data_IF_702566376475
#
_entry.id   IF_702566376475
#
_cell.length_a   1.000
_cell.length_b   1.000
_cell.length_c   1.000
_cell.angle_alpha   90.00
_cell.angle_beta   90.00
_cell.angle_gamma   90.00
#
_symmetry.space_group_name_H-M   'P 1'
#
loop_
_entity.id
_entity.type
_entity.pdbx_description
1 polymer ?
#
# COMPACT_ATOMS: atom_id res chain seq x y z
N UNK A 1 2.82 -18.80 0.84
CA UNK A 1 2.16 -19.05 -0.62
C UNK A 1 3.91 -19.63 -1.03
N UNK A 2 3.66 -20.19 -2.28
CA UNK A 2 4.83 -21.09 -2.35
C UNK A 2 5.34 -20.31 -3.50
N UNK A 3 6.76 -20.50 -3.47
CA UNK A 3 7.45 -19.51 -4.77
C UNK A 3 7.02 -19.55 -6.04
N UNK A 4 6.89 -20.37 -6.40
CA UNK A 4 5.99 -20.56 -7.65
C UNK A 4 4.29 -20.08 -7.89
N UNK A 5 3.68 -19.71 -7.08
CA UNK A 5 2.70 -19.36 -6.81
C UNK A 5 2.78 -17.53 -6.66
N UNK A 6 3.68 -17.11 -6.14
CA UNK A 6 4.17 -15.56 -6.37
C UNK A 6 4.52 -15.56 -7.78
N UNK A 7 5.43 -16.26 -8.43
CA UNK A 7 5.54 -16.01 -10.01
C UNK A 7 4.78 -16.22 -10.76
N UNK A 8 3.90 -16.62 -10.76
CA UNK A 8 2.57 -17.29 -11.64
C UNK A 8 1.08 -16.10 -10.83
N UNK A 9 1.49 -15.97 -10.08
CA UNK A 9 -0.31 -14.65 -9.89
C UNK A 9 0.11 -13.67 -10.59
N UNK A 10 -1.38 -13.42 -11.09
CA UNK A 10 -1.72 -12.06 -11.85
C UNK A 10 -1.23 -11.23 -11.00
N UNK A 11 -0.17 -10.20 -11.20
CA UNK A 11 -0.02 -9.17 -10.14
C UNK A 11 -0.56 -7.68 -11.00
N UNK A 12 -1.19 -7.37 -10.06
CA UNK A 12 -1.54 -5.82 -10.58
C UNK A 12 -0.68 -4.60 -9.64
N UNK A 13 0.12 -3.99 -9.96
CA UNK A 13 1.44 -2.55 -9.47
C UNK A 13 0.03 -1.65 -9.05
N UNK A 14 0.39 -1.80 -7.76
CA UNK A 14 -0.14 -1.06 -6.92
C UNK A 14 0.48 0.42 -6.69
N UNK A 15 0.00 1.50 -7.37
CA UNK A 15 0.20 2.90 -7.56
C UNK A 15 -0.17 3.71 -6.15
N UNK A 16 -0.88 3.10 -5.28
CA UNK A 16 -0.87 3.65 -3.99
C UNK A 16 -1.52 3.04 -2.71
N UNK A 17 -0.78 3.43 -1.92
CA UNK A 17 -1.77 2.25 -0.59
C UNK A 17 -2.08 3.31 0.63
N UNK A 18 -3.18 3.70 0.61
CA UNK A 18 -3.81 4.25 1.74
C UNK A 18 -4.42 3.79 2.46
N UNK A 19 -4.30 4.16 4.27
CA UNK A 19 -5.08 3.68 5.12
C UNK A 19 -5.75 4.37 6.38
N UNK A 20 -6.64 4.67 6.33
CA UNK A 20 -7.67 5.51 7.49
C UNK A 20 -7.66 4.21 8.33
N UNK A 21 -8.49 4.64 9.27
CA UNK A 21 -8.92 3.86 11.02
C UNK A 21 -10.38 4.88 11.15
N UNK A 22 -11.19 3.93 11.83
CA UNK A 22 -11.79 4.19 13.10
C UNK A 22 -11.60 3.78 14.02
N UNK A 23 -12.37 3.71 15.18
CA UNK A 23 -12.05 2.85 16.56
C UNK A 23 -12.67 1.56 16.29
N UNK A 24 -12.91 1.11 15.40
CA UNK A 24 -13.56 -0.40 14.89
C UNK A 24 -12.87 -1.10 14.32
N UNK A 25 -12.41 -0.28 12.84
CA UNK A 25 -11.81 -1.17 12.20
C UNK A 25 -10.65 -0.15 11.40
N UNK A 26 -9.71 -0.36 10.62
CA UNK A 26 -8.87 0.37 9.98
C UNK A 26 -9.05 -0.45 8.17
N UNK A 27 -9.38 0.80 7.49
CA UNK A 27 -9.79 0.16 6.25
C UNK A 27 -8.00 0.65 5.57
N UNK A 28 -7.58 -0.16 4.86
CA UNK A 28 -6.19 -0.22 3.53
C UNK A 28 -7.27 -0.18 1.96
N UNK A 29 -6.66 1.25 0.97
CA UNK A 29 -7.07 0.96 0.11
C UNK A 29 -6.10 0.67 -0.69
N UNK A 30 -5.73 -0.59 -1.69
CA UNK A 30 -4.28 0.00 -2.83
C UNK A 30 -5.54 -0.02 -4.02
N UNK A 31 -4.74 1.10 -4.87
CA UNK A 31 -5.18 0.98 -6.10
C UNK A 31 -4.04 1.16 -7.06
N UNK A 32 -4.46 0.25 -8.37
CA UNK A 32 -3.80 0.23 -9.59
C UNK A 32 -4.86 0.78 -10.73
N UNK A 33 -3.91 2.06 -11.37
CA UNK A 33 -4.43 2.84 -12.37
C UNK A 33 -6.21 3.08 -12.28
N UNK A 34 -6.97 2.54 -12.67
CA UNK A 34 -8.92 2.63 -12.20
C UNK A 34 -9.20 2.00 -11.25
N UNK A 35 -8.46 0.88 -10.66
CA UNK A 35 -8.74 -0.07 -10.26
C UNK A 35 -8.63 0.17 -8.76
N UNK A 36 -9.70 0.19 -7.76
CA UNK A 36 -9.28 0.41 -6.41
C UNK A 36 -9.80 -0.77 -5.66
N UNK A 37 -9.87 -1.30 -4.40
CA UNK A 37 -9.96 -2.01 -3.49
C UNK A 37 -9.88 -1.72 -2.17
N UNK A 38 -10.86 -1.54 -1.08
CA UNK A 38 -10.77 -1.47 -0.09
C UNK A 38 -11.05 -2.48 0.82
N UNK A 39 -10.20 -2.55 1.89
CA UNK A 39 -10.46 -3.46 2.41
C UNK A 39 -10.79 -3.34 4.36
N UNK A 40 -11.27 -3.82 4.78
CA UNK A 40 -11.68 -3.22 6.03
C UNK A 40 -11.27 -4.74 6.97
N UNK A 41 -10.23 -4.28 8.24
CA UNK A 41 -9.23 -5.17 9.20
C UNK A 41 -9.77 -4.58 10.42
N UNK A 42 -9.79 -5.28 11.42
CA UNK A 42 -9.63 -4.84 12.74
C UNK A 42 -9.07 -5.33 13.09
N UNK A 43 -8.80 -4.07 14.63
CA UNK A 43 -7.02 -3.41 15.08
C UNK A 43 -6.20 -4.33 14.74
N UNK A 44 -6.55 -5.55 15.45
CA UNK A 44 -5.73 -6.80 15.75
C UNK A 44 -5.21 -7.39 14.52
N UNK A 45 -5.61 -7.62 13.49
CA UNK A 45 -5.19 -7.87 11.97
C UNK A 45 -4.46 -6.99 11.35
N UNK A 46 -4.50 -5.70 11.86
CA UNK A 46 -3.79 -4.52 11.15
C UNK A 46 -2.51 -5.03 11.92
N UNK A 47 -2.40 -4.75 13.77
CA UNK A 47 -1.33 -4.89 14.36
C UNK A 47 -0.43 -6.45 13.57
N UNK A 48 -1.01 -7.55 13.45
CA UNK A 48 -0.17 -8.66 12.74
C UNK A 48 -0.01 -7.80 11.53
N UNK A 49 -0.26 -7.68 10.48
CA UNK A 49 -0.03 -7.24 9.18
C UNK A 49 1.37 -6.33 9.37
N UNK A 50 0.89 -5.17 10.54
CA UNK A 50 2.61 -4.73 10.93
C UNK A 50 3.78 -4.94 11.06
N UNK A 51 3.46 -6.26 12.02
CA UNK A 51 4.78 -7.15 12.10
C UNK A 51 5.29 -8.10 11.34
N UNK A 52 4.25 -8.21 10.04
CA UNK A 52 4.42 -9.42 9.27
C UNK A 52 4.98 -8.44 8.28
N UNK A 53 5.07 -7.50 7.69
CA UNK A 53 5.77 -6.22 6.65
C UNK A 53 6.66 -6.42 7.18
N UNK A 54 7.21 -5.80 8.28
CA UNK A 54 8.51 -5.53 9.21
C UNK A 54 9.37 -6.77 9.23
N UNK A 55 8.48 -7.77 9.15
CA UNK A 55 9.67 -9.19 8.83
C UNK A 55 10.12 -9.24 7.49
N UNK A 56 9.00 -9.15 6.70
CA UNK A 56 9.60 -9.64 5.36
C UNK A 56 10.11 -8.52 4.82
N UNK A 57 10.02 -7.01 5.01
CA UNK A 57 10.62 -6.06 4.42
C UNK A 57 12.51 -6.68 5.27
N UNK A 58 12.64 -6.80 5.94
CA UNK A 58 13.95 -7.11 7.09
C UNK A 58 14.44 -8.47 6.10
N UNK A 59 13.86 -9.15 5.72
CA UNK A 59 14.01 -10.50 4.64
C UNK A 59 14.58 -9.67 3.61
N UNK A 60 13.90 -8.92 3.06
CA UNK A 60 14.36 -8.59 1.88
C UNK A 60 15.41 -7.46 1.46
N UNK A 61 15.58 -6.84 2.72
CA UNK A 61 17.16 -5.93 2.58
C UNK A 61 18.07 -6.60 2.93
N UNK A 62 18.12 -7.66 4.06
CA UNK A 62 19.21 -8.49 4.30
C UNK A 62 19.51 -9.35 3.07
N UNK A 63 19.12 -9.79 1.67
CA UNK A 63 19.19 -9.98 0.66
C UNK A 63 19.79 -9.63 -0.32
N UNK A 64 18.92 -8.34 -1.07
CA UNK A 64 18.68 -7.36 -1.90
C UNK A 64 19.10 -5.75 -1.76
N UNK A 65 19.90 -5.96 -0.56
CA UNK A 65 20.59 -4.67 -0.08
C UNK A 65 19.21 -3.44 0.75
N UNK A 66 19.62 -2.34 1.39
CA UNK A 66 18.37 -1.16 2.33
C UNK A 66 17.66 -0.81 1.23
N UNK A 67 16.39 -0.50 1.25
CA UNK A 67 15.50 0.26 1.12
C UNK A 67 15.42 1.25 1.65
N UNK A 68 15.74 2.44 1.01
CA UNK A 68 16.24 4.03 1.05
C UNK A 68 14.75 4.63 1.08
N UNK A 69 13.42 4.45 1.91
CA UNK A 69 11.96 5.17 1.63
C UNK A 69 11.87 5.57 2.96
N UNK A 70 11.21 7.25 2.78
CA UNK A 70 10.85 8.39 3.45
C UNK A 70 9.65 8.08 3.54
N UNK A 71 8.81 7.95 4.15
CA UNK A 71 7.89 8.20 4.15
C UNK A 71 6.86 9.76 4.71
N UNK A 72 6.71 10.64 3.82
CA UNK A 72 6.75 12.06 4.21
C UNK A 72 4.73 12.58 4.40
N UNK A 73 4.34 13.25 5.14
CA UNK A 73 2.61 13.23 5.17
C UNK A 73 2.62 14.40 3.74
N UNK A 74 3.59 15.21 3.70
CA UNK A 74 3.21 16.26 2.37
C UNK A 74 3.80 16.02 1.49
N UNK A 75 4.03 14.90 0.63
CA UNK A 75 4.59 14.28 -0.13
C UNK A 75 2.88 13.93 -1.21
N UNK A 76 2.39 14.74 -1.97
CA UNK A 76 1.22 14.50 -2.86
C UNK A 76 1.65 13.72 -3.52
N UNK A 77 1.08 12.52 -3.92
CA UNK A 77 0.66 11.72 -5.39
C UNK A 77 1.20 12.26 -6.89
N UNK A 78 1.80 12.25 -7.19
CA UNK A 78 2.22 12.51 -8.79
C UNK A 78 1.32 12.87 -9.56
N UNK A 79 0.40 12.28 -9.67
CA UNK A 79 -0.97 11.34 -10.03
C UNK A 79 -2.09 13.29 -10.07
N UNK A 80 -1.90 13.37 -8.67
CA UNK A 80 -2.94 14.43 -8.27
C UNK A 80 -2.61 15.87 -8.97
N UNK A 81 -1.08 15.59 -9.77
CA UNK A 81 -1.09 16.83 -10.80
C UNK A 81 -1.65 16.86 -11.99
N UNK A 82 -1.75 16.06 -12.03
CA UNK A 82 -2.17 15.70 -14.01
C UNK A 82 -3.49 16.38 -13.89
N UNK A 83 -4.30 16.27 -12.55
CA UNK A 83 -5.94 16.70 -13.16
C UNK A 83 -6.45 17.43 -12.35
N UNK A 84 -5.99 18.48 -11.86
CA UNK A 84 -6.75 19.84 -11.02
C UNK A 84 -8.14 19.90 -11.51
N UNK A 85 -9.32 19.91 -10.94
CA UNK A 85 -10.81 20.37 -11.42
C UNK A 85 -10.64 21.15 -11.91
N UNK A 86 -11.08 21.32 -13.57
CA UNK A 86 -11.61 22.43 -13.62
C UNK A 86 -12.60 23.71 -12.97
N UNK A 87 -12.44 24.21 -12.75
CA UNK A 87 -13.22 25.74 -11.86
C UNK A 87 -14.11 25.67 -13.00
N UNK A 88 -15.69 24.73 -12.85
CA UNK A 88 -16.84 25.18 -13.02
C UNK A 88 -17.09 26.90 -13.07
N UNK A 89 -16.73 27.52 -14.11
CA UNK A 89 -17.08 28.77 -14.39
C UNK A 89 -18.28 28.57 -15.52
#
# INVERSE_FOLDING_TARGET
MKQEEIKNAPKLFCESINVAFTPEYFVIGLTSGSQGTLYSLTPQHTKRLQQYLTHQISEFEQKNGEIKAEWNPNVVSPVQRANPPSELS
#
